data_IF_286093238373
#
_entry.id   IF_286093238373
#
_cell.length_a   1.000
_cell.length_b   1.000
_cell.length_c   1.000
_cell.angle_alpha   90.00
_cell.angle_beta   90.00
_cell.angle_gamma   90.00
#
_symmetry.space_group_name_H-M   'P 1'
#
loop_
_entity.id
_entity.type
_entity.pdbx_description
1 polymer ?
#
# COMPACT_ATOMS: atom_id res chain seq x y z
N UNK A 1 2.69 -30.22 -38.65
CA UNK A 1 3.08 -29.67 -36.98
C UNK A 1 3.90 -29.39 -36.64
N UNK A 2 3.84 -28.67 -35.69
CA UNK A 2 4.51 -27.92 -34.85
C UNK A 2 4.98 -28.16 -33.63
N UNK A 3 5.86 -27.86 -33.02
CA UNK A 3 6.46 -28.25 -31.34
C UNK A 3 6.31 -27.00 -30.53
N UNK A 4 5.64 -26.84 -29.78
CA UNK A 4 6.31 -25.97 -28.15
C UNK A 4 7.42 -26.53 -27.79
N UNK A 5 8.59 -26.09 -27.16
CA UNK A 5 9.82 -26.45 -26.14
C UNK A 5 9.65 -25.62 -25.70
N UNK A 6 9.65 -25.54 -23.95
CA UNK A 6 10.67 -25.24 -22.91
C UNK A 6 10.80 -25.83 -21.86
N UNK A 7 11.97 -25.60 -21.48
CA UNK A 7 12.99 -26.17 -20.86
C UNK A 7 12.80 -28.58 -20.92
N UNK A 8 13.02 -28.97 -20.28
CA UNK A 8 12.56 -29.81 -20.39
C UNK A 8 11.27 -30.70 -21.08
N UNK A 9 9.65 -29.65 -20.44
CA UNK A 9 8.74 -29.83 -21.19
C UNK A 9 8.98 -29.75 -22.91
N UNK A 10 7.84 -30.87 -23.46
CA UNK A 10 7.75 -30.71 -24.54
C UNK A 10 6.83 -31.12 -25.36
N UNK A 11 5.99 -30.34 -26.44
CA UNK A 11 4.74 -31.06 -26.70
C UNK A 11 4.65 -30.39 -28.29
N UNK A 12 3.86 -31.67 -29.24
CA UNK A 12 3.61 -31.63 -30.59
C UNK A 12 1.94 -31.26 -30.72
N UNK A 13 2.04 -30.22 -31.60
CA UNK A 13 0.80 -29.59 -32.07
C UNK A 13 0.49 -29.05 -33.84
N UNK A 14 -1.01 -29.68 -33.78
CA UNK A 14 -1.37 -29.27 -35.19
C UNK A 14 -2.68 -28.89 -35.08
N UNK A 15 -3.21 -28.27 -36.27
CA UNK A 15 -4.41 -27.81 -36.50
C UNK A 15 -5.57 -28.56 -37.47
N UNK A 16 -4.69 -30.07 -37.17
CA UNK A 16 -6.08 -31.15 -38.05
C UNK A 16 -5.21 -32.12 -37.12
N UNK A 17 -6.47 -33.00 -37.33
CA UNK A 17 -6.05 -34.31 -36.12
C UNK A 17 -5.09 -35.26 -37.19
N UNK A 18 -4.54 -35.93 -36.30
CA UNK A 18 -2.94 -36.84 -37.02
C UNK A 18 -3.26 -38.10 -35.76
N UNK A 19 -2.75 -38.90 -36.31
CA UNK A 19 -2.37 -40.03 -35.50
C UNK A 19 -1.54 -39.16 -34.23
N UNK A 20 -0.23 -38.59 -34.43
CA UNK A 20 0.69 -37.59 -33.72
C UNK A 20 0.28 -36.99 -32.74
N UNK A 21 -0.99 -36.33 -33.04
CA UNK A 21 -1.94 -35.62 -32.45
C UNK A 21 -3.02 -35.93 -32.22
N UNK A 22 -3.23 -36.76 -31.64
CA UNK A 22 -4.94 -37.19 -31.82
C UNK A 22 -6.07 -36.65 -30.41
N UNK A 23 -5.60 -35.75 -29.42
CA UNK A 23 -6.05 -35.13 -28.36
C UNK A 23 -6.74 -33.43 -29.19
N UNK A 24 -7.86 -33.88 -29.05
CA UNK A 24 -8.47 -32.05 -29.15
C UNK A 24 -8.21 -31.47 -27.50
N UNK A 25 -7.42 -29.79 -27.68
CA UNK A 25 -7.26 -29.33 -26.99
C UNK A 25 -8.03 -27.88 -27.06
N UNK A 26 -8.66 -27.15 -28.49
CA UNK A 26 -9.43 -26.64 -28.62
C UNK A 26 -9.72 -26.62 -30.11
N UNK A 27 -11.40 -25.86 -30.62
CA UNK A 27 -11.68 -26.02 -31.48
C UNK A 27 -11.46 -26.27 -32.98
N UNK A 28 -9.75 -25.70 -33.08
CA UNK A 28 -8.90 -25.85 -34.08
C UNK A 28 -7.52 -26.53 -33.72
N UNK A 29 -7.42 -26.89 -32.60
CA UNK A 29 -5.82 -27.13 -32.13
C UNK A 29 -5.70 -28.80 -31.48
N UNK A 30 -5.30 -29.34 -32.21
CA UNK A 30 -4.69 -30.90 -31.67
C UNK A 30 -3.71 -31.35 -31.00
N UNK A 31 -2.92 -31.76 -29.97
CA UNK A 31 -2.10 -32.26 -29.05
C UNK A 31 -1.62 -33.50 -29.49
N UNK A 32 -0.31 -33.89 -28.96
CA UNK A 32 -0.07 -35.00 -28.70
C UNK A 32 -1.07 -35.74 -27.28
N UNK A 33 -1.06 -37.03 -27.25
CA UNK A 33 -1.27 -37.66 -26.21
C UNK A 33 -0.26 -38.27 -25.11
N UNK A 34 0.01 -36.69 -24.27
CA UNK A 34 1.05 -36.81 -23.28
C UNK A 34 0.38 -35.66 -22.14
N UNK A 35 0.50 -36.05 -21.06
CA UNK A 35 0.16 -35.36 -19.84
C UNK A 35 1.01 -34.14 -19.97
N UNK A 36 0.19 -32.82 -19.32
CA UNK A 36 0.57 -31.76 -19.63
C UNK A 36 0.31 -30.67 -18.24
N UNK A 37 1.51 -29.85 -18.26
CA UNK A 37 1.71 -29.47 -16.58
C UNK A 37 0.35 -28.49 -16.89
N UNK A 38 0.25 -28.30 -15.57
CA UNK A 38 -0.74 -27.56 -15.21
C UNK A 38 -0.73 -25.85 -15.68
N UNK A 39 0.77 -25.69 -15.00
CA UNK A 39 0.98 -24.40 -14.62
C UNK A 39 2.64 -24.55 -15.33
N UNK A 40 2.84 -23.06 -16.11
CA UNK A 40 4.15 -22.87 -16.45
C UNK A 40 4.31 -21.36 -15.46
N UNK A 41 5.20 -21.67 -14.37
CA UNK A 41 5.45 -20.69 -13.55
C UNK A 41 6.49 -20.05 -13.87
N UNK A 42 6.45 -18.57 -13.17
CA UNK A 42 7.89 -18.18 -13.62
C UNK A 42 7.82 -16.56 -12.64
N UNK A 43 9.06 -15.35 -13.06
CA UNK A 43 8.80 -14.21 -12.60
C UNK A 43 9.06 -13.33 -13.68
N UNK A 44 8.26 -11.96 -13.44
CA UNK A 44 8.53 -10.82 -14.23
C UNK A 44 8.39 -9.48 -13.38
N UNK A 45 8.97 -8.50 -14.07
CA UNK A 45 8.93 -7.22 -13.43
C UNK A 45 7.28 -6.65 -14.26
N UNK A 46 6.71 -6.30 -13.33
CA UNK A 46 4.82 -5.46 -13.78
C UNK A 46 5.16 -3.86 -13.45
N UNK A 47 4.48 -2.92 -14.37
CA UNK A 47 3.89 -1.49 -13.27
C UNK A 47 3.23 -1.95 -12.39
N UNK A 48 3.42 -0.79 -11.74
CA UNK A 48 1.51 -0.73 -11.13
C UNK A 48 0.52 -1.24 -11.59
N UNK A 49 0.45 -0.20 -12.71
CA UNK A 49 -1.05 -0.72 -13.47
C UNK A 49 -1.06 -1.93 -14.14
N UNK A 50 0.08 -2.39 -14.47
CA UNK A 50 -0.48 -3.96 -14.60
C UNK A 50 -0.41 -4.86 -14.21
N UNK A 51 0.21 -4.63 -12.27
CA UNK A 51 -0.01 -5.40 -11.21
C UNK A 51 -1.33 -5.03 -10.38
N UNK A 52 -2.09 -4.17 -10.68
CA UNK A 52 -3.21 -3.58 -9.60
C UNK A 52 -4.36 -3.33 -10.43
N UNK A 53 -4.02 -3.50 -12.25
CA UNK A 53 -5.63 -3.14 -12.94
C UNK A 53 -6.88 -4.62 -12.97
N UNK A 54 -6.46 -5.77 -12.56
CA UNK A 54 -7.42 -6.27 -12.12
C UNK A 54 -8.22 -6.00 -10.52
N UNK A 55 -7.54 -5.45 -10.19
CA UNK A 55 -8.20 -5.60 -8.35
C UNK A 55 -9.07 -4.08 -8.56
N UNK A 56 -8.13 -3.22 -9.49
CA UNK A 56 -8.81 -1.49 -9.89
C UNK A 56 -9.03 -1.11 -11.24
N UNK A 57 -9.59 -2.28 -11.82
CA UNK A 57 -10.29 -1.57 -13.43
C UNK A 57 -10.26 -0.67 -14.14
N UNK A 58 -11.23 0.88 -12.93
CA UNK A 58 -11.61 1.95 -13.44
C UNK A 58 -10.69 2.59 -13.67
N UNK A 59 -9.07 2.45 -13.30
CA UNK A 59 -8.21 3.17 -12.46
C UNK A 59 -6.73 2.70 -14.53
N UNK A 60 -6.75 4.21 -14.79
CA UNK A 60 -5.67 4.32 -16.36
C UNK A 60 -4.09 4.39 -15.65
N UNK A 61 -3.39 3.96 -16.54
CA UNK A 61 -1.59 3.78 -16.48
C UNK A 61 -1.23 5.29 -15.73
N UNK A 62 -2.19 6.51 -16.07
CA UNK A 62 -1.50 7.65 -15.74
C UNK A 62 -1.86 7.72 -14.42
N UNK A 63 -2.80 7.04 -13.84
CA UNK A 63 -3.41 7.41 -12.13
C UNK A 63 -2.04 6.38 -11.35
N UNK A 64 -1.62 6.29 -11.95
CA UNK A 64 -0.36 5.23 -11.15
C UNK A 64 1.15 6.16 -11.04
N UNK A 65 1.00 7.44 -12.04
CA UNK A 65 2.50 8.54 -11.97
C UNK A 65 2.56 8.94 -10.57
N UNK A 66 3.63 9.20 -10.56
CA UNK A 66 3.66 10.38 -9.54
C UNK A 66 3.56 11.94 -9.29
N UNK A 67 2.73 12.00 -8.30
CA UNK A 67 2.53 14.26 -8.56
C UNK A 67 3.57 14.52 -8.38
N UNK A 68 3.73 15.28 -8.79
CA UNK A 68 5.13 16.83 -8.52
C UNK A 68 5.15 16.96 -7.23
N UNK A 69 3.97 16.99 -6.24
CA UNK A 69 4.56 16.74 -4.84
C UNK A 69 5.40 16.15 -4.32
N UNK A 70 4.76 14.89 -4.55
CA UNK A 70 5.72 13.91 -4.04
C UNK A 70 7.23 13.10 -4.87
N UNK A 71 7.40 13.88 -5.92
CA UNK A 71 8.97 14.09 -6.78
C UNK A 71 9.80 14.95 -5.75
N UNK A 72 9.39 15.85 -5.28
CA UNK A 72 9.55 16.74 -4.55
C UNK A 72 10.04 15.95 -3.20
N UNK A 73 8.92 15.60 -2.66
CA UNK A 73 9.37 14.64 -1.51
C UNK A 73 10.52 13.49 -1.48
N UNK A 74 10.11 12.59 -2.55
CA UNK A 74 11.30 11.54 -3.06
C UNK A 74 12.73 12.18 -2.80
N UNK A 75 13.12 12.86 -3.58
CA UNK A 75 14.41 13.03 -3.71
C UNK A 75 14.88 13.63 -2.34
N UNK A 76 14.00 14.17 -1.25
CA UNK A 76 15.09 14.03 -0.03
C UNK A 76 15.27 12.79 0.97
N UNK A 77 14.85 11.62 0.41
CA UNK A 77 14.60 10.24 1.16
C UNK A 77 15.04 9.27 0.47
N UNK A 78 16.41 8.18 1.09
CA UNK A 78 16.85 7.21 -0.15
C UNK A 78 15.78 6.00 0.29
N UNK A 79 15.30 5.79 -0.75
CA UNK A 79 14.71 4.54 -0.84
C UNK A 79 14.68 3.12 -0.34
N UNK A 80 14.04 2.55 0.87
CA UNK A 80 14.65 1.44 1.86
C UNK A 80 14.23 0.24 0.80
N UNK A 81 13.12 0.53 -0.31
CA UNK A 81 12.96 -1.12 -0.98
C UNK A 81 13.75 -1.20 -2.19
N UNK A 82 14.45 -0.60 -2.67
CA UNK A 82 14.84 -0.51 -4.31
C UNK A 82 15.09 -1.68 -4.33
N UNK A 83 15.23 -2.94 -3.77
CA UNK A 83 15.47 -4.15 -4.24
C UNK A 83 14.20 -4.72 -5.25
N UNK A 84 12.60 -4.56 -5.02
CA UNK A 84 11.97 -5.17 -5.38
C UNK A 84 10.84 -3.56 -5.97
N UNK A 85 10.88 -2.74 -5.63
CA UNK A 85 10.43 -1.49 -6.34
C UNK A 85 10.95 -0.64 -6.89
N UNK A 86 11.04 -0.37 -8.23
CA UNK A 86 11.97 0.67 -8.86
C UNK A 86 11.01 1.49 -9.59
N UNK A 87 11.62 2.83 -9.97
CA UNK A 87 10.79 3.94 -10.66
C UNK A 87 11.01 3.54 -11.93
N UNK A 88 10.72 3.68 -13.24
CA UNK A 88 10.41 3.78 -14.25
C UNK A 88 10.50 5.04 -15.01
N UNK A 89 11.23 5.31 -16.35
CA UNK A 89 11.13 6.12 -16.96
C UNK A 89 9.83 6.96 -17.30
N UNK A 90 8.77 6.96 -17.08
CA UNK A 90 7.67 7.32 -16.88
C UNK A 90 7.16 7.52 -15.59
N UNK A 91 7.77 7.54 -14.80
CA UNK A 91 7.35 8.07 -13.26
C UNK A 91 6.15 7.78 -12.70
N UNK A 92 6.45 6.02 -12.90
CA UNK A 92 5.46 5.45 -12.10
C UNK A 92 6.58 4.60 -11.62
N UNK A 93 5.97 3.58 -10.42
CA UNK A 93 6.87 2.42 -10.42
C UNK A 93 6.56 1.27 -10.73
N UNK A 94 7.67 0.45 -11.01
CA UNK A 94 7.23 -1.07 -11.26
C UNK A 94 7.91 -2.15 -10.18
N UNK A 95 7.08 -3.59 -9.95
CA UNK A 95 7.47 -4.64 -9.27
C UNK A 95 8.40 -5.34 -10.01
N UNK A 96 9.18 -5.62 -9.54
CA UNK A 96 10.44 -6.85 -9.69
C UNK A 96 10.40 -7.86 -9.30
N UNK A 97 10.15 -9.28 -10.56
CA UNK A 97 10.13 -10.33 -9.33
C UNK A 97 9.11 -10.72 -8.74
N UNK A 98 7.84 -10.25 -9.86
CA UNK A 98 6.63 -10.50 -9.15
C UNK A 98 6.11 -11.78 -9.69
N UNK A 99 5.48 -12.57 -8.98
CA UNK A 99 5.94 -14.22 -9.14
C UNK A 99 3.92 -14.54 -10.35
N UNK A 100 4.57 -14.94 -11.31
CA UNK A 100 3.18 -15.56 -12.10
C UNK A 100 3.17 -16.96 -12.55
N UNK A 101 2.16 -17.19 -13.32
CA UNK A 101 1.93 -18.28 -14.21
C UNK A 101 0.85 -18.37 -14.98
N UNK A 102 1.22 -19.24 -15.76
CA UNK A 102 0.35 -19.46 -17.26
C UNK A 102 -0.27 -20.82 -17.31
N UNK A 103 -1.49 -20.58 -17.76
CA UNK A 103 -1.70 -22.50 -17.78
C UNK A 103 -1.20 -23.01 -19.26
N UNK A 104 -1.00 -23.83 -19.30
CA UNK A 104 -0.19 -24.70 -20.49
C UNK A 104 -1.45 -25.06 -21.89
N UNK A 105 -2.45 -24.62 -21.61
CA UNK A 105 -3.09 -24.63 -22.96
C UNK A 105 -3.63 -23.38 -23.27
N UNK A 106 -3.30 -22.15 -22.59
CA UNK A 106 -2.89 -20.74 -22.79
C UNK A 106 -1.63 -20.29 -23.62
N UNK A 107 -0.32 -21.06 -23.11
CA UNK A 107 0.65 -21.08 -23.96
C UNK A 107 0.73 -21.84 -25.35
N UNK A 108 0.47 -23.09 -25.53
CA UNK A 108 0.32 -23.53 -26.10
C UNK A 108 -0.62 -22.85 -27.54
N UNK A 109 -1.77 -22.33 -26.93
CA UNK A 109 -2.88 -21.97 -28.26
C UNK A 109 -1.69 -20.43 -28.52
N UNK A 110 -1.52 -19.59 -27.94
CA UNK A 110 -0.32 -18.75 -28.14
C UNK A 110 1.14 -18.54 -29.14
N UNK A 111 1.34 -19.97 -28.97
CA UNK A 111 2.41 -20.27 -29.99
C UNK A 111 1.36 -20.73 -30.99
N UNK A 112 0.27 -21.44 -31.28
CA UNK A 112 -0.01 -21.59 -32.28
C UNK A 112 -0.78 -20.87 -33.54
N UNK A 113 -0.97 -19.70 -32.36
CA UNK A 113 -1.38 -18.12 -33.38
C UNK A 113 -1.01 -16.80 -32.40
N UNK A 114 -0.17 -16.59 -32.96
CA UNK A 114 1.01 -15.62 -32.54
C UNK A 114 0.35 -13.96 -32.53
N UNK A 115 0.09 -13.94 -34.26
CA UNK A 115 -0.63 -12.44 -34.31
C UNK A 115 -1.85 -12.45 -33.72
N UNK A 116 -2.92 -13.08 -33.29
CA UNK A 116 -4.14 -13.17 -32.38
C UNK A 116 -3.46 -12.75 -30.86
N UNK A 117 -2.54 -13.33 -30.67
CA UNK A 117 -2.28 -13.42 -29.03
C UNK A 117 -0.73 -12.27 -28.56
N UNK A 118 -0.69 -11.64 -29.72
CA UNK A 118 0.98 -10.87 -29.56
C UNK A 118 0.85 -10.31 -28.47
N UNK A 119 0.04 -9.53 -27.59
CA UNK A 119 0.20 -8.58 -26.24
C UNK A 119 0.46 -10.26 -24.92
N UNK A 120 0.05 -10.95 -25.29
CA UNK A 120 0.57 -12.23 -24.35
C UNK A 120 1.78 -12.28 -24.85
N UNK A 121 1.84 -12.87 -25.97
CA UNK A 121 3.60 -13.06 -26.36
C UNK A 121 4.73 -12.25 -25.60
N UNK A 122 4.23 -10.96 -25.85
CA UNK A 122 5.23 -10.06 -25.67
C UNK A 122 5.39 -10.14 -23.64
N UNK A 123 4.37 -10.08 -23.08
CA UNK A 123 4.57 -10.42 -21.73
C UNK A 123 5.35 -11.46 -21.47
N UNK A 124 4.97 -12.72 -22.42
CA UNK A 124 5.73 -14.00 -22.24
C UNK A 124 7.17 -13.66 -22.30
N UNK A 125 6.93 -13.29 -23.24
CA UNK A 125 9.15 -13.05 -23.46
C UNK A 125 9.99 -12.20 -21.95
N UNK A 126 9.08 -11.50 -21.45
CA UNK A 126 9.60 -10.84 -19.98
C UNK A 126 9.67 -11.56 -19.20
N UNK A 127 8.80 -12.77 -18.41
CA UNK A 127 8.90 -13.96 -17.72
C UNK A 127 10.40 -14.27 -17.86
N UNK A 128 10.88 -14.44 -16.74
CA UNK A 128 11.91 -15.13 -15.97
C UNK A 128 11.95 -16.71 -15.60
N UNK A 129 12.63 -17.24 -15.75
CA UNK A 129 12.72 -19.01 -15.01
C UNK A 129 11.40 -19.82 -14.89
N UNK A 130 10.74 -19.94 -16.53
CA UNK A 130 9.60 -20.17 -16.71
C UNK A 130 10.02 -21.39 -16.46
N UNK A 131 9.23 -22.20 -16.11
CA UNK A 131 9.25 -23.92 -15.54
C UNK A 131 8.07 -24.54 -15.44
N UNK A 132 8.03 -25.62 -16.24
CA UNK A 132 6.52 -26.68 -15.79
C UNK A 132 6.58 -27.08 -14.79
N UNK A 133 5.44 -27.20 -14.25
CA UNK A 133 4.51 -27.39 -12.77
C UNK A 133 3.92 -29.09 -13.33
N UNK A 134 4.28 -29.96 -13.11
CA UNK A 134 3.34 -31.44 -12.67
C UNK A 134 2.50 -31.34 -11.66
N UNK A 135 1.70 -32.72 -11.16
CA UNK A 135 0.93 -32.79 -10.49
C UNK A 135 1.06 -33.10 -8.69
N UNK A 136 2.01 -33.63 -9.40
CA UNK A 136 2.73 -34.12 -8.18
C UNK A 136 4.39 -33.27 -7.47
N UNK A 137 5.16 -31.80 -7.98
CA UNK A 137 6.12 -31.48 -7.78
C UNK A 137 5.55 -29.91 -6.90
N UNK A 138 4.30 -29.68 -6.96
CA UNK A 138 3.51 -28.07 -6.59
C UNK A 138 4.18 -27.68 -4.88
N UNK A 139 4.55 -28.69 -4.28
CA UNK A 139 4.39 -28.33 -2.74
C UNK A 139 6.17 -27.75 -2.72
N UNK A 140 6.99 -27.93 -3.85
CA UNK A 140 8.53 -27.70 -3.35
C UNK A 140 8.08 -26.06 -4.11
N UNK A 141 7.45 -25.70 -4.90
CA UNK A 141 7.22 -24.17 -5.24
C UNK A 141 7.12 -23.07 -4.47
N UNK A 142 8.49 -22.03 -3.98
CA UNK A 142 8.49 -20.66 -3.24
C UNK A 142 7.68 -20.22 -3.72
N UNK A 143 6.55 -19.40 -2.79
CA UNK A 143 5.82 -18.31 -3.15
C UNK A 143 4.25 -18.43 -3.61
N UNK A 144 3.88 -17.45 -2.47
CA UNK A 144 2.45 -17.74 -2.11
C UNK A 144 0.99 -17.30 -2.61
N UNK A 145 1.23 -15.97 -3.63
CA UNK A 145 0.23 -15.77 -4.55
C UNK A 145 1.10 -15.28 -6.15
N UNK A 146 0.27 -15.80 -7.38
CA UNK A 146 1.05 -15.82 -8.14
C UNK A 146 0.19 -15.13 -9.20
N UNK A 147 0.48 -14.02 -9.70
CA UNK A 147 -0.22 -12.93 -11.06
C UNK A 147 -0.60 -13.89 -12.14
N UNK A 148 -1.49 -14.56 -13.03
CA UNK A 148 -2.03 -15.21 -13.96
C UNK A 148 -1.99 -14.02 -15.15
N UNK A 149 -1.58 -14.50 -16.13
CA UNK A 149 -1.01 -13.58 -17.82
C UNK A 149 -2.02 -14.52 -18.11
N UNK A 150 -3.20 -13.68 -18.54
CA UNK A 150 -4.28 -14.24 -19.64
C UNK A 150 -3.82 -14.16 -21.27
N UNK A 151 -4.81 -14.95 -21.57
CA UNK A 151 -4.53 -15.14 -23.03
C UNK A 151 -4.55 -13.58 -24.05
N UNK A 152 -5.27 -12.71 -23.49
CA UNK A 152 -5.80 -11.19 -24.02
C UNK A 152 -4.61 -10.14 -23.57
N UNK A 153 -3.88 -10.62 -22.64
CA UNK A 153 -2.37 -9.89 -22.48
C UNK A 153 -2.23 -8.89 -21.25
N UNK A 154 -3.93 -9.37 -20.55
CA UNK A 154 -3.37 -9.00 -19.03
C UNK A 154 -3.35 -10.04 -17.92
N UNK A 155 -2.80 -9.26 -16.85
CA UNK A 155 -2.80 -9.99 -15.66
C UNK A 155 -3.98 -10.39 -14.74
N UNK A 156 -4.34 -11.03 -14.08
CA UNK A 156 -4.76 -11.51 -13.32
C UNK A 156 -5.00 -10.89 -12.01
N UNK A 157 -6.17 -11.07 -10.67
CA UNK A 157 -5.40 -10.91 -8.96
C UNK A 157 -4.85 -11.95 -8.61
N UNK A 158 -4.01 -11.93 -7.69
CA UNK A 158 -3.30 -12.78 -7.31
C UNK A 158 -4.15 -13.87 -6.17
N UNK A 159 -3.49 -14.90 -6.87
CA UNK A 159 -4.48 -16.22 -6.09
C UNK A 159 -3.32 -17.40 -5.78
N UNK A 160 -3.59 -18.06 -4.87
CA UNK A 160 -2.74 -19.14 -4.31
C UNK A 160 -3.44 -20.33 -5.19
N UNK A 161 -2.53 -20.58 -6.02
CA UNK A 161 -2.82 -22.33 -7.09
C UNK A 161 -3.01 -23.26 -6.40
N UNK A 162 -2.49 -23.90 -5.33
CA UNK A 162 -2.96 -24.95 -4.10
C UNK A 162 -2.72 -24.77 -2.54
N UNK A 163 -3.51 -25.50 -2.25
CA UNK A 163 -3.91 -25.37 -0.27
C UNK A 163 -2.60 -25.58 0.34
N UNK A 164 -1.80 -26.43 0.34
CA UNK A 164 -0.54 -26.73 0.49
C UNK A 164 0.55 -25.76 0.94
N UNK A 165 0.16 -24.58 -0.35
CA UNK A 165 1.50 -23.50 -0.13
C UNK A 165 1.00 -22.52 0.70
N UNK A 166 0.49 -22.72 1.47
CA UNK A 166 -0.11 -21.52 2.67
C UNK A 166 1.19 -21.82 3.61
N UNK A 167 2.11 -23.15 3.90
CA UNK A 167 2.94 -22.91 4.85
C UNK A 167 4.08 -22.82 4.52
N UNK A 168 4.26 -22.26 3.48
CA UNK A 168 5.34 -21.83 2.73
C UNK A 168 6.05 -20.25 3.35
N UNK A 169 5.55 -19.57 3.75
CA UNK A 169 5.08 -18.09 4.35
C UNK A 169 5.27 -17.91 5.52
N UNK A 170 5.39 -17.02 6.16
CA UNK A 170 5.81 -16.65 7.79
C UNK A 170 4.74 -15.58 7.86
N UNK A 171 4.37 -16.52 9.00
CA UNK A 171 2.92 -15.80 9.30
C UNK A 171 3.41 -14.45 10.36
N UNK A 172 2.72 -13.49 10.35
CA UNK A 172 2.93 -12.06 10.74
C UNK A 172 1.49 -11.18 11.40
N UNK A 173 0.33 -11.56 10.66
CA UNK A 173 -0.89 -10.77 10.80
C UNK A 173 -0.80 -10.23 12.04
N UNK A 174 -0.51 -11.45 13.40
CA UNK A 174 -0.82 -11.66 14.49
C UNK A 174 0.26 -10.73 15.46
N UNK A 175 0.94 -10.52 14.77
CA UNK A 175 2.55 -9.71 15.37
C UNK A 175 2.09 -7.88 15.21
N UNK A 176 1.56 -7.91 14.00
CA UNK A 176 1.13 -6.37 13.47
C UNK A 176 0.25 -5.59 14.34
N UNK A 177 0.45 -4.27 14.54
CA UNK A 177 -1.21 -3.79 15.16
C UNK A 177 -1.31 -2.58 13.83
N UNK A 178 -2.51 -2.22 13.67
CA UNK A 178 -2.94 -1.20 12.70
C UNK A 178 -3.39 0.12 14.21
N UNK A 179 -2.43 0.84 14.28
CA UNK A 179 -2.54 2.13 14.98
C UNK A 179 -2.12 3.23 14.52
N UNK A 180 -3.13 4.01 15.53
CA UNK A 180 -3.05 5.89 15.20
C UNK A 180 -3.63 6.36 13.50
N UNK A 181 -4.70 6.68 13.98
CA UNK A 181 -5.18 7.02 12.73
C UNK A 181 -5.79 8.86 12.54
N UNK A 182 -4.57 9.20 11.77
CA UNK A 182 -4.58 10.49 12.05
C UNK A 182 -5.33 11.23 10.61
N UNK A 183 -6.01 12.50 10.76
CA UNK A 183 -6.73 12.78 9.66
C UNK A 183 -5.92 14.53 9.68
N UNK A 184 -6.35 14.69 8.48
CA UNK A 184 -5.81 15.88 7.70
C UNK A 184 -4.64 16.49 8.50
N UNK A 185 -3.64 15.28 8.11
CA UNK A 185 -2.20 15.31 8.63
C UNK A 185 -1.09 16.36 7.70
N UNK A 186 -0.51 17.61 7.77
CA UNK A 186 -0.08 18.09 7.18
C UNK A 186 -0.50 17.92 5.77
N UNK A 187 -0.08 17.11 4.95
CA UNK A 187 -0.28 17.02 3.09
C UNK A 187 -1.75 15.73 3.04
N UNK A 188 -1.75 15.37 4.24
CA UNK A 188 -2.99 14.14 4.03
C UNK A 188 -3.95 14.29 4.03
N UNK A 189 -5.23 13.98 4.04
CA UNK A 189 -6.51 13.66 4.18
C UNK A 189 -6.74 12.45 5.25
N UNK A 190 -6.05 11.83 5.07
CA UNK A 190 -5.82 10.20 5.74
C UNK A 190 -4.74 9.54 6.15
N UNK A 191 -4.21 9.37 6.98
CA UNK A 191 -3.07 8.46 7.39
C UNK A 191 -2.87 7.78 8.37
N UNK A 192 -2.28 6.52 8.35
CA UNK A 192 -2.06 5.54 9.65
C UNK A 192 -0.71 5.16 9.94
N UNK A 193 -0.63 4.03 10.82
CA UNK A 193 0.20 3.67 11.21
C UNK A 193 0.32 2.33 11.42
N UNK A 194 1.05 1.12 11.11
CA UNK A 194 1.01 0.08 11.66
C UNK A 194 2.43 -0.77 11.91
N UNK A 195 2.43 -0.99 13.41
CA UNK A 195 3.63 -1.02 13.74
C UNK A 195 3.65 -2.73 14.81
N UNK A 196 4.56 -3.39 15.03
CA UNK A 196 4.66 -4.60 16.02
C UNK A 196 3.76 -4.42 17.41
N UNK A 197 3.19 -5.74 17.74
CA UNK A 197 2.34 -5.50 18.95
C UNK A 197 3.73 -5.69 19.88
N UNK A 198 3.17 -4.82 21.58
CA UNK A 198 4.42 -4.27 22.25
C UNK A 198 4.96 -5.78 23.10
N UNK A 199 4.73 -6.66 23.09
CA UNK A 199 4.82 -8.12 23.49
C UNK A 199 5.87 -8.48 22.41
N UNK A 200 6.22 -8.19 21.46
CA UNK A 200 7.23 -8.84 20.31
C UNK A 200 9.09 -8.17 20.42
N UNK A 201 8.86 -7.18 21.74
CA UNK A 201 9.96 -6.51 22.08
C UNK A 201 10.69 -5.91 20.60
N UNK A 202 9.88 -6.01 19.60
CA UNK A 202 10.34 -4.59 18.64
C UNK A 202 9.87 -3.31 18.51
N UNK A 203 10.75 -2.66 19.62
CA UNK A 203 11.03 -1.71 20.09
C UNK A 203 11.65 -0.28 19.68
N UNK A 204 12.33 -0.70 18.28
CA UNK A 204 13.18 0.33 16.95
C UNK A 204 12.65 0.20 15.90
N UNK A 205 12.92 1.23 15.25
CA UNK A 205 12.60 1.21 14.11
C UNK A 205 13.69 0.38 13.10
N UNK A 206 14.49 0.15 13.57
CA UNK A 206 16.05 -0.79 12.71
C UNK A 206 15.26 -2.06 13.03
N UNK A 207 15.17 -2.56 14.32
CA UNK A 207 14.27 -4.04 14.43
C UNK A 207 13.21 -4.23 13.51
N UNK A 208 12.35 -3.03 13.71
CA UNK A 208 10.95 -3.40 12.91
C UNK A 208 11.62 -3.63 11.09
N UNK A 209 12.38 -2.82 10.78
CA UNK A 209 12.89 -2.40 9.35
C UNK A 209 13.52 -4.26 8.88
N UNK A 210 14.55 -4.53 9.91
CA UNK A 210 15.17 -5.68 9.80
C UNK A 210 14.26 -7.43 9.74
N UNK A 211 13.13 -6.74 10.83
CA UNK A 211 11.75 -8.12 10.99
C UNK A 211 10.80 -8.10 10.03
N UNK A 212 10.54 -7.26 9.32
CA UNK A 212 9.01 -6.60 8.25
C UNK A 212 9.58 -6.05 7.08
N UNK A 213 9.78 -4.75 7.64
CA UNK A 213 9.72 -3.41 6.70
C UNK A 213 10.78 -3.50 5.55
N UNK A 214 11.40 -4.28 5.37
CA UNK A 214 12.35 -3.86 4.46
C UNK A 214 11.96 -4.92 3.33
N UNK A 215 10.59 -5.74 3.80
CA UNK A 215 10.25 -6.86 2.79
C UNK A 215 8.76 -6.71 2.25
N UNK A 216 7.99 -5.63 3.04
CA UNK A 216 7.27 -4.73 2.41
C UNK A 216 7.63 -4.06 1.04
N UNK A 217 6.38 -4.29 0.01
CA UNK A 217 6.56 -4.19 -1.33
C UNK A 217 5.26 -3.48 -1.95
N UNK A 218 4.57 -3.79 -1.30
CA UNK A 218 3.37 -2.86 -1.21
C UNK A 218 2.29 -2.97 -0.67
N UNK A 219 1.24 -1.66 -0.52
CA UNK A 219 0.12 -1.23 0.46
C UNK A 219 -0.63 -1.16 -0.30
N UNK A 220 -2.04 -0.86 -0.15
CA UNK A 220 -3.27 -1.26 -0.53
C UNK A 220 -4.50 -0.51 0.54
N UNK A 221 -5.66 0.66 0.35
CA UNK A 221 -6.39 0.75 1.36
C UNK A 221 -7.46 0.40 0.28
N UNK A 222 -8.37 -0.29 0.56
CA UNK A 222 -10.10 -0.54 0.19
C UNK A 222 -11.25 0.20 0.69
N UNK A 223 -11.65 1.15 -0.32
CA UNK A 223 -13.17 1.97 0.20
C UNK A 223 -14.17 1.52 -0.48
N UNK A 224 -15.50 1.02 -0.13
CA UNK A 224 -16.33 0.78 -0.76
C UNK A 224 -16.05 0.34 -2.41
N UNK A 225 -15.67 -0.97 -2.22
CA UNK A 225 -15.11 -1.86 -3.10
C UNK A 225 -14.15 -1.44 -4.17
N UNK A 226 -13.38 -0.30 -3.56
CA UNK A 226 -12.35 0.51 -4.68
C UNK A 226 -11.13 0.35 -4.18
N UNK A 227 -9.74 -0.93 -4.81
CA UNK A 227 -8.93 -0.65 -3.70
C UNK A 227 -7.92 0.59 -4.66
N UNK A 228 -7.18 1.27 -3.69
CA UNK A 228 -6.06 2.08 -4.07
C UNK A 228 -4.58 1.83 -3.73
N UNK A 229 -4.01 1.60 -4.93
CA UNK A 229 -2.44 1.02 -4.61
C UNK A 229 -1.96 2.09 -3.60
N UNK A 230 -1.26 2.16 -2.75
CA UNK A 230 0.11 3.30 -2.40
C UNK A 230 0.94 2.83 -3.28
N UNK A 231 1.08 3.97 -3.39
CA UNK A 231 3.13 3.81 -4.11
C UNK A 231 3.87 4.63 -2.82
N UNK A 232 5.17 4.55 -3.28
CA UNK A 232 5.99 4.64 -2.49
C UNK A 232 6.06 5.85 -1.39
N UNK A 233 6.07 6.71 -1.90
CA UNK A 233 5.73 8.42 -0.58
C UNK A 233 4.56 8.11 -0.43
N UNK A 234 3.44 7.48 -0.59
CA UNK A 234 2.15 7.29 0.11
C UNK A 234 2.26 6.63 1.56
N UNK A 235 3.68 6.26 1.52
CA UNK A 235 3.51 4.91 2.79
C UNK A 235 4.73 5.76 3.66
N UNK A 236 4.78 6.96 3.83
CA UNK A 236 5.76 7.82 4.42
C UNK A 236 6.83 7.46 5.44
N UNK A 237 7.64 6.73 5.02
CA UNK A 237 8.29 6.37 6.26
C UNK A 237 9.93 7.19 7.10
N UNK A 238 8.92 7.28 8.31
CA UNK A 238 9.33 8.02 9.35
C UNK A 238 10.65 7.58 10.44
N UNK A 239 11.51 7.85 10.41
CA UNK A 239 12.55 7.44 11.47
C UNK A 239 12.26 8.77 12.02
N UNK A 240 11.94 8.62 13.70
CA UNK A 240 12.77 7.59 14.58
C UNK A 240 11.51 6.64 15.40
N UNK A 241 9.76 6.14 14.44
CA UNK A 241 9.23 5.58 15.11
C UNK A 241 9.21 4.46 14.92
N UNK A 242 8.76 3.20 15.36
CA UNK A 242 8.51 1.93 15.37
C UNK A 242 7.71 1.50 14.28
N UNK A 243 7.03 2.04 13.45
CA UNK A 243 5.87 1.94 12.76
C UNK A 243 6.08 2.10 11.48
N UNK A 244 5.26 1.38 11.04
CA UNK A 244 4.70 1.73 8.99
C UNK A 244 3.75 3.06 8.89
N UNK A 245 4.34 4.51 8.27
CA UNK A 245 3.27 4.91 8.23
C UNK A 245 2.68 4.84 6.91
N UNK A 246 1.64 4.99 6.42
CA UNK A 246 1.20 5.78 5.27
C UNK A 246 0.25 7.07 5.12
N UNK A 247 -0.73 7.62 4.19
CA UNK A 247 -0.82 9.05 4.31
C UNK A 247 -1.70 9.19 2.60
N UNK A 248 -2.63 9.41 2.28
CA UNK A 248 -3.69 9.75 1.04
C UNK A 248 -3.26 10.82 1.19
N UNK A 249 -2.56 11.78 -0.22
CA UNK A 249 -2.64 12.83 -0.08
C UNK A 249 -4.16 13.82 -0.37
N UNK A 250 -3.84 14.42 0.14
CA UNK A 250 -5.29 16.09 0.31
C UNK A 250 -5.13 16.71 -0.69
N UNK A 251 -6.17 16.69 -1.51
CA UNK A 251 -6.40 17.98 -2.33
C UNK A 251 -5.71 17.97 -3.56
N UNK A 252 -5.78 16.89 -4.26
CA UNK A 252 -5.21 16.48 -5.48
C UNK A 252 -5.81 16.43 -6.36
N UNK A 253 -5.30 16.89 -7.54
CA UNK A 253 -6.08 15.64 -9.12
C UNK A 253 -5.70 14.61 -9.02
N UNK A 254 -5.26 13.94 -8.34
CA UNK A 254 -4.43 12.76 -8.80
C UNK A 254 -6.73 11.59 -8.55
N UNK A 255 -6.84 10.80 -9.68
CA UNK A 255 -8.41 10.66 -9.74
C UNK A 255 -8.21 9.26 -8.56
N UNK A 256 -7.01 8.77 -7.89
CA UNK A 256 -7.42 7.54 -7.04
C UNK A 256 -7.12 8.27 -5.66
N UNK A 257 -7.45 9.15 -5.20
CA UNK A 257 -7.74 9.89 -3.93
C UNK A 257 -8.69 9.95 -3.66
N UNK A 258 -10.03 11.22 -4.43
CA UNK A 258 -10.28 12.05 -4.80
C UNK A 258 -11.77 11.32 -4.32
N UNK A 259 -11.24 9.67 -3.60
CA UNK A 259 -12.87 8.95 -2.40
C UNK A 259 -12.42 9.47 -1.13
N UNK A 260 -11.05 9.73 -0.73
CA UNK A 260 -10.93 10.69 0.51
C UNK A 260 -10.85 11.91 0.79
N UNK A 261 -11.16 12.77 -0.36
CA UNK A 261 -11.86 13.96 0.00
C UNK A 261 -12.96 14.27 0.96
N UNK A 262 -13.99 13.35 0.26
CA UNK A 262 -15.41 12.90 1.05
C UNK A 262 -15.70 11.96 1.49
N UNK A 263 -15.74 11.49 3.20
CA UNK A 263 -15.88 10.41 3.38
C UNK A 263 -17.10 10.73 4.67
N UNK A 264 -17.92 9.37 5.12
CA UNK A 264 -18.59 9.30 6.30
C UNK A 264 -18.11 8.76 6.92
N UNK A 265 -18.98 9.20 8.34
CA UNK A 265 -18.29 8.15 9.75
C UNK A 265 -18.89 6.79 9.51
N UNK A 266 -17.98 6.17 10.13
CA UNK A 266 -18.20 4.61 9.98
C UNK A 266 -18.20 3.90 8.72
N UNK A 267 -17.55 4.33 7.43
CA UNK A 267 -17.53 3.71 6.54
C UNK A 267 -16.55 2.85 6.23
N UNK A 268 -16.45 1.28 6.32
CA UNK A 268 -15.35 1.02 6.05
C UNK A 268 -14.36 0.65 5.14
N UNK A 269 -12.90 0.23 5.97
CA UNK A 269 -12.07 0.61 4.60
C UNK A 269 -11.05 -0.91 5.06
N UNK A 270 -10.48 -1.34 3.90
CA UNK A 270 -9.64 -2.73 4.22
C UNK A 270 -8.53 -2.03 3.99
N UNK A 271 -6.94 -2.07 4.63
CA UNK A 271 -5.30 -2.11 4.20
C UNK A 271 -4.75 -3.35 4.39
N UNK A 272 -4.15 -3.67 2.97
CA UNK A 272 -3.72 -4.72 2.76
C UNK A 272 -2.14 -4.50 2.72
N UNK A 273 -0.72 -5.24 3.14
CA UNK A 273 0.49 -4.86 3.01
C UNK A 273 0.77 -6.32 2.14
N UNK A 274 1.24 -6.28 1.33
CA UNK A 274 2.46 -7.30 0.75
C UNK A 274 3.55 -7.10 1.11
N UNK A 275 3.70 -8.12 1.40
CA UNK A 275 5.57 -8.42 1.88
C UNK A 275 6.44 -9.98 1.38
N UNK A 276 7.50 -9.88 0.82
CA UNK A 276 8.32 -11.06 0.13
C UNK A 276 8.37 -11.89 1.45
N UNK A 277 7.98 -13.32 1.11
CA UNK A 277 7.85 -14.11 2.26
C UNK A 277 7.27 -14.17 3.04
N UNK A 278 6.09 -13.67 3.25
CA UNK A 278 5.23 -13.26 4.62
C UNK A 278 3.93 -13.17 3.80
N UNK A 279 2.60 -14.10 4.47
CA UNK A 279 1.53 -13.93 4.69
C UNK A 279 1.04 -12.76 3.79
N UNK A 280 0.17 -12.18 3.16
CA UNK A 280 -0.31 -10.75 2.93
C UNK A 280 -1.37 -10.80 4.44
N UNK A 281 -0.95 -9.31 4.71
CA UNK A 281 -1.41 -9.28 5.52
C UNK A 281 -2.84 -7.77 5.69
N UNK A 282 -3.75 -7.93 6.32
CA UNK A 282 -4.67 -7.14 6.08
C UNK A 282 -5.63 -6.88 7.52
N UNK A 283 -6.15 -5.39 7.61
CA UNK A 283 -6.61 -4.54 8.72
C UNK A 283 -7.69 -4.05 8.19
N UNK A 284 -9.26 -3.99 8.68
CA UNK A 284 -10.30 -3.81 8.64
C UNK A 284 -10.44 -3.25 9.44
N UNK A 285 -10.95 -1.47 9.48
CA UNK A 285 -10.94 -0.84 10.33
C UNK A 285 -12.51 0.38 9.19
N UNK A 286 -12.62 1.39 10.53
CA UNK A 286 -13.82 2.65 9.79
C UNK A 286 -13.28 3.75 9.18
N UNK A 287 -13.66 4.69 8.79
CA UNK A 287 -13.25 6.13 9.04
C UNK A 287 -14.08 6.52 10.18
N UNK A 288 -13.05 7.56 10.52
CA UNK A 288 -13.81 8.28 11.81
C UNK A 288 -14.40 9.66 11.11
N UNK A 289 -14.93 10.14 12.42
CA UNK A 289 -16.21 11.18 11.48
C UNK A 289 -15.30 12.41 10.69
N UNK A 290 -15.91 12.54 9.50
CA UNK A 290 -15.10 13.91 9.04
C UNK A 290 -15.46 15.26 9.88
N UNK A 291 -14.35 16.17 9.31
CA UNK A 291 -14.45 17.88 10.02
C UNK A 291 -15.51 18.59 9.18
N UNK A 292 -15.91 19.80 9.67
CA UNK A 292 -16.46 20.40 8.72
C UNK A 292 -15.74 21.61 8.37
N UNK A 293 -15.05 21.99 9.40
CA UNK A 293 -13.60 23.08 9.66
C UNK A 293 -12.35 22.27 9.31
N UNK A 294 -11.97 22.48 8.34
CA UNK A 294 -10.57 22.05 8.61
C UNK A 294 -9.62 22.41 9.14
N UNK A 295 -8.88 21.29 10.54
CA UNK A 295 -8.17 21.58 11.40
C UNK A 295 -6.57 22.47 11.13
N UNK A 296 -6.34 23.43 12.04
CA UNK A 296 -5.28 24.40 11.26
C UNK A 296 -4.96 25.29 12.20
N UNK A 297 -3.66 25.69 12.32
CA UNK A 297 -3.03 26.58 13.25
C UNK A 297 -3.31 27.90 12.45
N UNK A 298 -3.62 29.01 13.32
CA UNK A 298 -3.35 30.95 12.45
C UNK A 298 -2.11 31.13 12.33
N UNK A 299 -1.06 30.47 12.34
CA UNK A 299 0.38 30.64 11.74
C UNK A 299 1.18 29.45 12.56
N UNK A 300 2.52 29.42 11.91
CA UNK A 300 3.51 28.04 12.29
C UNK A 300 4.81 28.48 12.85
N UNK A 301 4.54 29.66 13.25
CA UNK A 301 5.73 30.72 14.14
C UNK A 301 4.91 31.95 14.95
N UNK A 302 5.11 31.90 16.17
CA UNK A 302 4.76 32.72 17.19
C UNK A 302 5.39 33.51 18.28
N UNK A 303 5.24 34.35 18.30
CA UNK A 303 6.21 35.48 19.01
C UNK A 303 6.18 35.25 20.67
N UNK A 304 6.95 34.95 21.97
CA UNK A 304 6.40 34.58 22.91
C UNK A 304 5.55 35.87 23.53
N UNK A 305 4.60 35.41 24.46
CA UNK A 305 3.16 36.53 24.67
C UNK A 305 2.16 36.45 23.58
N UNK A 306 1.96 36.17 22.38
CA UNK A 306 1.37 36.04 21.42
C UNK A 306 0.22 34.28 21.68
N UNK A 307 -1.03 34.79 21.35
CA UNK A 307 -2.08 33.91 21.47
C UNK A 307 -1.85 32.79 19.99
N UNK A 308 -1.49 31.88 21.03
CA UNK A 308 -1.77 30.52 19.33
C UNK A 308 -2.71 29.94 19.03
N UNK A 309 -3.55 30.11 18.36
CA UNK A 309 -4.93 29.91 17.81
C UNK A 309 -5.36 28.34 16.67
N UNK A 310 -5.87 27.93 17.15
CA UNK A 310 -6.08 26.64 16.48
C UNK A 310 -7.60 26.21 16.47
N UNK A 311 -7.78 26.95 15.41
CA UNK A 311 -9.29 26.43 14.60
C UNK A 311 -9.63 24.59 14.43
N UNK A 312 -10.88 24.77 15.02
CA UNK A 312 -11.30 23.12 14.92
C UNK A 312 -12.60 22.80 14.88
N UNK A 313 -13.14 21.78 14.53
CA UNK A 313 -14.43 21.91 14.20
C UNK A 313 -15.30 21.55 15.70
N UNK A 314 -16.31 22.28 15.94
CA UNK A 314 -17.15 22.44 16.92
C UNK A 314 -17.61 21.49 17.48
N UNK A 315 -17.80 20.35 16.98
CA UNK A 315 -17.92 19.07 17.85
C UNK A 315 -16.45 18.55 19.19
N UNK A 316 -15.29 18.35 18.07
CA UNK A 316 -13.72 18.29 18.80
C UNK A 316 -14.03 19.94 19.67
N UNK A 317 -14.26 20.33 19.89
CA UNK A 317 -14.25 21.91 20.97
C UNK A 317 -14.97 21.08 22.13
N UNK A 318 -16.24 20.34 21.84
CA UNK A 318 -17.25 19.99 23.19
C UNK A 318 -16.27 18.74 23.29
N UNK A 319 -15.74 17.90 22.80
CA UNK A 319 -14.95 16.64 23.49
C UNK A 319 -13.73 17.55 24.14
N UNK A 320 -13.06 18.17 23.84
CA UNK A 320 -12.33 18.97 24.80
C UNK A 320 -12.26 19.19 25.96
N UNK A 321 -13.96 20.64 25.93
CA UNK A 321 -14.64 21.15 27.12
C UNK A 321 -15.04 19.56 28.38
N UNK A 322 -15.81 18.85 27.27
CA UNK A 322 -15.99 17.70 29.15
C UNK A 322 -14.31 16.53 28.75
N UNK A 323 -13.45 17.10 27.94
CA UNK A 323 -12.51 16.23 28.58
C UNK A 323 -12.48 14.11 28.09
N UNK A 324 -13.34 14.59 27.11
CA UNK A 324 -13.26 13.00 26.07
C UNK A 324 -12.59 12.91 25.21
N UNK A 325 -11.97 13.63 24.67
CA UNK A 325 -10.61 13.87 23.98
C UNK A 325 -9.42 13.91 24.59
N UNK A 326 -8.16 13.19 24.59
CA UNK A 326 -6.11 13.41 24.96
C UNK A 326 -5.98 14.37 24.41
N UNK A 327 -5.79 15.12 24.95
CA UNK A 327 -5.05 16.68 24.71
C UNK A 327 -3.63 16.81 25.28
N UNK A 328 -2.34 16.66 24.34
CA UNK A 328 -1.06 16.48 24.55
C UNK A 328 -0.40 17.63 24.36
N UNK A 329 1.08 17.97 25.04
CA UNK A 329 1.71 18.82 24.11
C UNK A 329 3.26 18.06 24.72
N UNK A 330 3.72 18.16 23.46
CA UNK A 330 5.41 17.31 23.49
C UNK A 330 6.32 18.56 23.01
N UNK A 331 7.24 18.90 23.61
CA UNK A 331 8.16 20.11 23.96
C UNK A 331 9.95 19.70 22.91
N UNK A 332 10.07 17.97 22.98
CA UNK A 332 11.12 17.90 22.30
C UNK A 332 10.88 16.01 21.74
N UNK A 333 10.34 15.91 21.11
CA UNK A 333 9.35 14.30 21.21
C UNK A 333 9.48 13.58 22.39
N UNK A 334 9.83 13.59 23.57
CA UNK A 334 10.32 12.16 24.11
C UNK A 334 9.45 12.63 25.77
N UNK A 335 8.78 13.87 25.46
CA UNK A 335 8.24 13.93 27.28
C UNK A 335 6.81 14.67 26.85
N UNK A 336 5.69 14.18 27.14
CA UNK A 336 4.29 14.99 26.77
C UNK A 336 4.11 15.51 28.39
N UNK A 337 3.07 16.58 28.19
CA UNK A 337 2.48 17.41 29.08
C UNK A 337 1.09 17.11 29.03
N UNK A 338 0.20 17.06 29.79
CA UNK A 338 -1.22 16.72 29.63
C UNK A 338 -2.19 18.24 29.42
N UNK A 339 -2.40 18.39 28.04
CA UNK A 339 -2.91 19.98 27.85
C UNK A 339 -3.73 20.34 28.63
N UNK A 340 -4.64 19.61 29.42
CA UNK A 340 -5.67 19.87 30.32
C UNK A 340 -5.02 21.04 31.39
N UNK A 341 -3.75 20.55 32.18
CA UNK A 341 -3.05 21.50 32.77
C UNK A 341 -2.51 22.60 32.65
N UNK A 342 -2.53 23.03 31.04
CA UNK A 342 -2.48 24.12 30.23
C UNK A 342 -3.33 25.32 30.35
N UNK A 343 -3.00 26.58 30.42
CA UNK A 343 -4.07 27.65 30.03
C UNK A 343 -4.46 27.99 28.70
N UNK A 344 -5.98 28.03 28.27
CA UNK A 344 -6.49 27.73 27.23
C UNK A 344 -7.92 28.28 27.60
N UNK A 345 -8.72 28.48 26.30
CA UNK A 345 -9.82 29.22 26.46
C UNK A 345 -10.19 28.11 24.68
N UNK A 346 -11.57 27.58 24.82
CA UNK A 346 -12.34 27.42 24.20
C UNK A 346 -13.22 28.02 23.72
N UNK A 347 -12.72 28.67 22.43
CA UNK A 347 -14.57 29.23 21.91
C UNK A 347 -15.29 28.19 20.57
N UNK A 348 -16.19 28.47 19.73
CA UNK A 348 -17.43 27.97 19.31
C UNK A 348 -16.64 26.92 18.35
N UNK A 349 -15.42 27.04 17.73
CA UNK A 349 -14.65 26.61 16.40
C UNK A 349 -12.80 26.94 16.83
N UNK A 350 -12.74 27.23 17.83
CA UNK A 350 -11.40 27.57 17.88
C UNK A 350 -10.66 27.14 19.82
N UNK A 351 -9.46 26.35 19.61
CA UNK A 351 -8.42 26.88 20.65
C UNK A 351 -7.68 27.62 20.69
N UNK A 352 -7.78 28.67 21.95
CA UNK A 352 -6.62 29.55 22.48
C UNK A 352 -5.70 29.11 23.52
N UNK A 353 -4.22 29.68 23.24
CA UNK A 353 -3.68 28.99 24.23
C UNK A 353 -2.58 30.25 23.80
N UNK A 354 -2.45 31.05 25.25
CA UNK A 354 -1.11 31.85 25.25
C UNK A 354 0.25 31.38 25.29
N UNK A 355 0.92 32.06 24.59
CA UNK A 355 2.25 31.37 24.43
C UNK A 355 3.32 31.60 26.07
N UNK A 356 3.04 32.60 26.81
CA UNK A 356 3.54 33.08 27.74
C UNK A 356 3.78 32.32 28.92
N UNK A 357 2.63 31.03 28.64
CA UNK A 357 2.48 30.09 29.90
C UNK A 357 4.09 28.88 29.43
N UNK A 358 4.76 29.25 28.04
CA UNK A 358 5.76 28.42 27.99
C UNK A 358 6.89 29.01 28.73
N UNK A 359 7.65 27.78 29.14
CA UNK A 359 8.48 28.31 29.84
C UNK A 359 10.49 28.69 29.23
N UNK A 360 9.94 27.86 27.81
CA UNK A 360 11.27 28.19 27.04
C UNK A 360 10.32 28.18 25.21
N UNK A 361 11.34 29.14 24.73
CA UNK A 361 11.12 29.20 23.49
C UNK A 361 11.61 27.86 22.44
N UNK A 362 11.27 27.14 21.21
CA UNK A 362 11.54 26.56 21.13
C UNK A 362 10.49 25.59 19.72
N UNK A 363 10.54 24.40 19.67
CA UNK A 363 9.54 23.85 18.42
C UNK A 363 8.87 23.05 19.44
N UNK A 364 7.28 23.34 19.40
CA UNK A 364 6.50 22.29 20.11
C UNK A 364 5.83 21.87 18.79
N UNK A 365 4.89 20.45 19.68
CA UNK A 365 3.78 19.37 18.84
C UNK A 365 2.87 19.13 19.66
N UNK A 366 1.87 19.86 19.16
CA UNK A 366 0.14 19.15 19.76
C UNK A 366 -0.35 18.34 19.16
N UNK A 367 -0.93 17.30 20.17
CA UNK A 367 -1.58 16.27 19.58
C UNK A 367 -3.02 16.37 20.25
N UNK A 368 -3.97 16.31 19.84
CA UNK A 368 -5.46 15.55 20.10
C UNK A 368 -5.92 14.68 19.92
N UNK A 369 -6.68 13.03 20.11
CA UNK A 369 -6.58 12.22 19.94
C UNK A 369 -8.17 12.05 20.63
N UNK A 370 -8.68 11.85 19.63
CA UNK A 370 -10.61 11.76 19.93
C UNK A 370 -10.60 10.24 19.29
N UNK A 371 -11.86 9.69 19.75
CA UNK A 371 -12.19 8.05 19.19
C UNK A 371 -13.41 8.72 18.40
N UNK A 372 -14.42 9.95 17.79
CA UNK A 372 -14.90 10.24 17.05
C UNK A 372 -13.70 10.68 15.87
N UNK A 373 -13.09 11.71 16.31
CA UNK A 373 -12.94 12.45 15.34
C UNK A 373 -10.91 11.93 14.79
N UNK A 374 -10.76 11.08 15.53
CA UNK A 374 -9.35 10.62 15.12
C UNK A 374 -8.32 11.31 15.82
N UNK A 375 -6.92 11.31 15.44
CA UNK A 375 -5.45 12.22 16.02
C UNK A 375 -5.39 13.40 14.95
N UNK A 376 -5.03 14.36 15.95
CA UNK A 376 -4.70 15.40 14.88
C UNK A 376 -3.05 15.66 15.44
N UNK A 377 -2.62 16.42 14.59
CA UNK A 377 -1.13 17.17 15.12
C UNK A 377 -0.27 18.08 14.60
N UNK A 378 -0.66 18.75 15.63
CA UNK A 378 0.15 20.44 15.05
C UNK A 378 1.67 20.84 15.03
N UNK A 379 2.32 21.34 14.34
CA UNK A 379 3.72 21.41 14.78
C UNK A 379 3.99 23.28 14.35
N UNK A 380 3.96 24.20 15.37
CA UNK A 380 4.54 25.19 15.55
C UNK A 380 5.81 25.62 16.30
N UNK A 381 6.47 26.75 16.24
CA UNK A 381 7.40 26.84 16.93
C UNK A 381 7.07 28.23 17.63
N UNK A 382 7.51 28.61 19.13
CA UNK A 382 7.78 29.89 19.76
C UNK A 382 8.96 30.54 19.74
N UNK A 383 9.28 31.68 19.27
CA UNK A 383 10.55 32.34 19.13
C UNK A 383 10.36 33.86 20.16
N UNK A 384 11.51 33.98 20.78
CA UNK A 384 11.42 35.35 21.38
C UNK A 384 11.75 36.47 20.66
N UNK A 385 10.71 37.61 21.28
CA UNK A 385 10.48 38.84 20.88
C UNK A 385 12.48 39.52 19.82
N UNK A 386 12.03 39.32 18.73
CA UNK A 386 13.47 39.88 17.82
C UNK A 386 13.53 41.75 18.27
#
# INVERSE_FOLDING_TARGET
MKKVQLNEFSINYDIVQTEQCPVMLDEQLYIEDKKLPRYFIGETTMTFFDFYHADSPDFQETDYRLSERFLQIIGRFPHTNQKKIALNESESYSIKQVPVYVTAKDYILAENNSEKYAKFREKMTMIQSLTPIIEDEAELVVGYKRKRLLLDGTYGSRELLEKGQEKNVQAIQEKLEYVNEMYYFAHYSYAAMVQFLPEYDITTYDQFHKAYGKFVYSFTITKNGKTIPLLWPDYLYHKPENHLEFGLLANTRQPRYLQFDEWEAKEPIMIEILADGFEDVRFETHLKQPMNVQPKLSKSEYTLGETICLSLDSGLIKELAKQEAKFELYKTKKTSENGYSLNYELLEEQLLMPSAQFEKTGRYQLKITSDVYGQLLFLFTIKQEG
#
